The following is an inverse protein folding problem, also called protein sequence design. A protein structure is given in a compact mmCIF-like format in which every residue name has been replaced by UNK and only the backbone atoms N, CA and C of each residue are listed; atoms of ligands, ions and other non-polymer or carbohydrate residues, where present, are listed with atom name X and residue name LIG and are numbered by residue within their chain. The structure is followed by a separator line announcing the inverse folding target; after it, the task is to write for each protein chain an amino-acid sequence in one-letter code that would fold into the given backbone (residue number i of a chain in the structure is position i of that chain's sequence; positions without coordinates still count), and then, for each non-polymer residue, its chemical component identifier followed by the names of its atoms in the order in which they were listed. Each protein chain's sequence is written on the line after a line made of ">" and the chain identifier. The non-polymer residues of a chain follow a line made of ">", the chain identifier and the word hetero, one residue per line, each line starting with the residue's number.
data_IF_847497787095
#
_entry.id   IF_847497787095
#
_cell.length_a   1.000
_cell.length_b   1.000
_cell.length_c   1.000
_cell.angle_alpha   90.00
_cell.angle_beta   90.00
_cell.angle_gamma   90.00
#
_symmetry.space_group_name_H-M   'P 1'
#
loop_
_entity.id
_entity.type
_entity.pdbx_description
1 polymer ?
#
# COMPACT_ATOMS: atom_id res chain seq x y z
N UNK A 1 -14.77 -1.92 8.44
CA UNK A 1 -14.72 -0.81 6.97
C UNK A 1 -13.37 -1.25 6.43
N UNK A 2 -13.37 -1.45 5.29
CA UNK A 2 -12.51 -1.87 4.55
C UNK A 2 -11.42 -0.63 3.18
N UNK A 3 -10.44 -0.71 3.48
CA UNK A 3 -9.95 0.50 2.63
C UNK A 3 -8.94 0.21 1.60
N UNK A 4 -9.00 0.54 0.62
CA UNK A 4 -7.26 0.67 -0.65
C UNK A 4 -7.03 2.09 -0.41
N UNK A 5 -5.58 2.34 -0.32
CA UNK A 5 -4.98 3.89 -0.84
C UNK A 5 -4.46 2.88 -2.75
N UNK A 6 -4.40 4.14 -3.31
CA UNK A 6 -3.84 3.88 -4.28
C UNK A 6 -2.57 5.04 -4.56
N UNK A 7 -1.16 4.29 -4.47
CA UNK A 7 0.06 5.35 -4.32
C UNK A 7 1.06 4.94 -5.98
N UNK A 8 0.40 6.18 -6.57
CA UNK A 8 0.96 6.13 -8.19
C UNK A 8 2.53 7.06 -8.10
N UNK A 9 2.34 7.82 -7.25
CA UNK A 9 3.62 8.71 -7.25
C UNK A 9 4.19 8.68 -6.29
N UNK A 10 5.61 9.29 -5.78
CA UNK A 10 6.53 9.50 -4.78
C UNK A 10 6.44 10.11 -3.91
N UNK A 11 5.69 11.92 -4.58
CA UNK A 11 5.01 12.19 -3.64
C UNK A 11 3.35 11.60 -2.20
N UNK A 12 2.51 10.72 -2.99
CA UNK A 12 1.62 10.06 -2.33
C UNK A 12 2.66 9.08 -1.32
N UNK A 13 3.72 8.26 -1.79
CA UNK A 13 4.03 7.19 -1.17
C UNK A 13 5.30 8.17 0.26
N UNK A 14 5.32 9.30 -0.08
CA UNK A 14 5.73 10.48 1.49
C UNK A 14 4.99 10.22 2.51
N UNK A 15 3.80 10.00 2.33
CA UNK A 15 2.72 10.48 3.93
C UNK A 15 1.79 9.19 3.63
N UNK A 16 2.13 8.07 3.27
CA UNK A 16 1.03 6.80 2.95
C UNK A 16 1.05 6.10 4.21
N UNK A 17 2.08 6.32 4.87
CA UNK A 17 2.04 5.91 6.15
C UNK A 17 1.56 6.53 7.52
N UNK A 18 0.98 7.91 7.42
CA UNK A 18 0.66 9.15 7.96
C UNK A 18 -0.72 8.85 7.78
N UNK A 19 -1.07 8.73 6.56
CA UNK A 19 -3.16 8.31 6.63
C UNK A 19 -3.15 6.93 6.48
N UNK A 20 -2.48 6.57 6.34
CA UNK A 20 -2.79 4.94 7.22
C UNK A 20 -2.90 4.62 8.30
N UNK A 21 -2.08 4.95 9.23
CA UNK A 21 -1.72 5.71 10.83
C UNK A 21 -3.39 6.43 11.09
N UNK A 22 -3.36 7.46 10.32
CA UNK A 22 -4.57 7.91 10.90
C UNK A 22 -5.53 7.94 10.36
N UNK A 23 -6.01 6.32 9.60
CA UNK A 23 -7.44 5.89 9.19
C UNK A 23 -7.71 4.79 10.23
N UNK A 24 -6.44 4.20 11.18
CA UNK A 24 -6.44 3.31 11.50
C UNK A 24 -6.58 3.94 13.54
N UNK A 25 -6.43 4.66 13.39
CA UNK A 25 -6.42 5.44 14.87
C UNK A 25 -7.68 6.52 15.31
N UNK A 26 -8.91 6.53 14.14
CA UNK A 26 -9.93 6.87 13.79
C UNK A 26 -10.72 6.32 14.89
N UNK A 27 -11.24 6.26 15.71
CA UNK A 27 -12.07 5.92 16.67
C UNK A 27 -13.48 6.20 16.20
N UNK A 28 -14.08 6.91 15.47
CA UNK A 28 -15.26 7.31 15.06
C UNK A 28 -15.79 6.41 14.22
N UNK A 29 -14.93 5.24 13.53
CA UNK A 29 -14.94 4.29 12.36
C UNK A 29 -14.32 3.01 12.84
N UNK A 30 -15.32 1.68 12.67
CA UNK A 30 -14.66 0.40 12.70
C UNK A 30 -13.72 -0.11 11.39
N UNK A 31 -12.47 0.20 11.22
CA UNK A 31 -12.11 -0.43 10.28
C UNK A 31 -11.15 -2.13 10.65
N UNK A 32 -11.04 -2.50 9.92
CA UNK A 32 -10.83 -4.11 9.93
C UNK A 32 -9.49 -4.35 8.75
N UNK A 33 -9.53 -3.42 8.01
CA UNK A 33 -8.23 -3.68 6.75
C UNK A 33 -8.17 -2.44 6.12
N UNK A 34 -6.94 -2.21 5.69
CA UNK A 34 -6.19 -1.55 4.99
C UNK A 34 -5.32 -1.88 4.09
N UNK A 35 -5.48 -1.83 3.34
CA UNK A 35 -4.24 -2.34 1.76
C UNK A 35 -3.86 -0.69 1.09
N UNK A 36 -2.37 -1.02 0.89
CA UNK A 36 -1.88 0.03 0.02
C UNK A 36 -1.69 -0.61 -1.48
N UNK A 37 -1.78 0.07 -2.26
CA UNK A 37 -1.48 -0.65 -3.55
C UNK A 37 -0.44 0.38 -4.33
N UNK A 38 0.39 -0.15 -5.00
CA UNK A 38 1.94 0.66 -5.80
C UNK A 38 1.91 0.54 -6.70
N UNK A 39 1.57 1.14 -8.41
CA UNK A 39 1.03 0.67 -9.56
C UNK A 39 2.28 1.55 -10.29
N UNK A 40 3.34 2.22 -10.14
CA UNK A 40 4.35 2.96 -10.83
C UNK A 40 5.23 2.20 -10.58
N UNK A 41 6.35 1.99 -11.24
CA UNK A 41 7.94 1.79 -11.18
C UNK A 41 8.59 2.83 -10.44
N UNK A 42 8.82 4.11 -10.66
CA UNK A 42 9.53 5.44 -9.90
C UNK A 42 9.28 5.08 -8.48
N UNK A 43 7.72 4.81 -8.01
CA UNK A 43 7.75 4.34 -6.96
C UNK A 43 7.52 2.92 -5.91
N UNK A 44 7.43 2.09 -7.29
CA UNK A 44 8.37 0.90 -6.36
C UNK A 44 9.58 0.99 -5.94
N UNK A 45 10.53 1.72 -6.84
CA UNK A 45 11.84 2.10 -6.63
C UNK A 45 12.07 2.50 -5.53
N UNK A 46 11.75 3.36 -5.36
CA UNK A 46 11.33 4.35 -3.85
C UNK A 46 11.18 3.63 -2.86
N UNK A 47 10.03 2.64 -2.52
CA UNK A 47 10.43 1.57 -1.83
C UNK A 47 10.70 1.46 -1.38
N UNK A 48 12.03 0.34 -2.01
CA UNK A 48 12.94 -0.46 -1.86
C UNK A 48 13.93 0.15 -0.72
N UNK A 49 13.71 1.29 -1.05
CA UNK A 49 14.96 2.06 0.09
C UNK A 49 15.16 3.38 0.60
N UNK A 50 15.90 3.87 1.60
CA UNK A 50 15.78 4.75 2.05
C UNK A 50 14.26 5.37 3.04
N UNK A 51 13.86 6.45 2.64
CA UNK A 51 12.45 7.05 3.61
C UNK A 51 11.39 6.12 2.76
N UNK A 52 11.56 5.85 2.01
CA UNK A 52 10.37 5.13 1.14
C UNK A 52 10.02 3.69 1.86
N UNK A 53 11.41 2.55 2.20
CA UNK A 53 11.29 1.75 2.48
C UNK A 53 10.64 1.72 4.14
N UNK A 54 11.37 2.69 4.97
CA UNK A 54 10.93 3.05 6.32
C UNK A 54 9.29 3.12 6.87
N UNK A 55 8.70 3.94 5.49
CA UNK A 55 7.28 4.05 5.46
C UNK A 55 6.43 2.41 5.29
N UNK A 56 7.14 2.14 4.32
CA UNK A 56 6.12 0.72 3.39
C UNK A 56 6.02 -0.30 4.65
N UNK A 57 7.15 -0.39 5.49
CA UNK A 57 7.81 -0.42 6.62
C UNK A 57 6.83 -0.53 7.80
N UNK A 58 6.56 0.84 8.44
CA UNK A 58 5.46 1.34 9.11
C UNK A 58 3.87 1.04 8.84
N UNK A 59 3.89 0.97 7.51
CA UNK A 59 2.45 0.65 6.82
C UNK A 59 2.15 -0.93 7.38
N UNK A 60 3.27 -1.66 6.91
CA UNK A 60 2.81 -3.31 7.07
C UNK A 60 2.67 -3.52 8.81
N UNK A 61 3.81 -2.58 9.10
CA UNK A 61 3.72 -2.96 10.98
C UNK A 61 1.89 -2.24 11.56
N UNK A 62 1.75 -1.22 10.89
CA UNK A 62 -0.07 -0.36 11.91
C UNK A 62 -0.92 -1.75 11.93
N UNK A 63 -1.09 -2.85 11.19
CA UNK A 63 -1.83 -3.28 11.41
C UNK A 63 -1.83 -4.38 12.79
N UNK A 64 -2.61 -4.98 13.45
CA UNK A 64 -2.91 -5.22 14.79
C UNK A 64 -4.13 -5.93 15.29
N UNK A 65 -4.36 -6.28 16.03
CA UNK A 65 -5.77 -7.35 16.53
C UNK A 65 -7.11 -7.05 16.03
N UNK A 66 -7.13 -5.32 16.02
CA UNK A 66 -8.40 -5.24 14.58
C UNK A 66 -8.32 -4.40 13.44
N UNK A 67 -7.48 -4.81 13.04
CA UNK A 67 -7.47 -4.66 11.94
C UNK A 67 -5.98 -4.97 10.91
N UNK A 68 -6.20 -5.55 10.00
CA UNK A 68 -5.27 -6.51 8.87
C UNK A 68 -4.66 -5.40 8.28
N UNK A 69 -3.20 -4.91 7.65
CA UNK A 69 -2.73 -3.87 6.76
C UNK A 69 -1.76 -4.88 6.06
N UNK A 70 -2.21 -4.32 4.47
CA UNK A 70 -1.08 -5.15 3.45
C UNK A 70 -0.38 -3.91 2.34
N UNK A 71 0.66 -4.48 1.91
CA UNK A 71 1.26 -3.59 0.93
C UNK A 71 1.40 -4.35 -0.64
N UNK A 72 0.16 -3.90 -1.23
CA UNK A 72 0.92 -4.79 -2.72
C UNK A 72 1.62 -3.90 -3.87
N UNK A 73 2.28 -4.31 -4.59
CA UNK A 73 3.04 -4.17 -5.83
C UNK A 73 2.47 -4.56 -7.79
N UNK A 74 2.04 -3.75 -8.58
CA UNK A 74 1.64 -4.12 -9.44
C UNK A 74 2.73 -5.16 -10.18
N UNK A 75 2.42 -6.30 -10.48
CA UNK A 75 3.26 -6.82 -11.23
C UNK A 75 3.86 -6.32 -12.76
N UNK A 76 3.00 -5.43 -13.84
CA UNK A 76 3.63 -4.99 -14.35
C UNK A 76 4.38 -3.94 -14.50
N UNK A 77 3.81 -2.95 -13.36
CA UNK A 77 4.82 -1.93 -13.12
C UNK A 77 6.51 -2.28 -12.24
N UNK A 78 6.34 -3.54 -11.58
CA UNK A 78 7.34 -4.24 -10.79
C UNK A 78 8.71 -4.67 -12.27
N UNK A 79 8.14 -4.61 -13.38
CA UNK A 79 8.82 -5.46 -14.58
C UNK A 79 9.69 -3.86 -15.23
N UNK A 80 8.86 -2.93 -14.77
CA UNK A 80 9.70 -1.60 -15.41
C UNK A 80 10.42 -1.07 -14.48
N UNK A 81 10.53 -1.26 -13.15
CA UNK A 81 11.31 -0.89 -12.02
C UNK A 81 12.98 -1.43 -11.71
N UNK A 82 13.87 -1.01 -10.99
CA UNK A 82 15.22 -1.30 -11.12
C UNK A 82 14.89 -2.51 -10.02
N UNK A 83 13.97 -2.32 -8.59
CA UNK A 83 13.95 -3.03 -7.68
C UNK A 83 13.21 -4.08 -7.64
N UNK A 84 13.56 -5.48 -7.67
CA UNK A 84 12.66 -6.57 -7.40
C UNK A 84 12.02 -7.03 -5.98
N UNK A 85 10.97 -7.64 -6.11
CA UNK A 85 10.38 -8.17 -5.03
C UNK A 85 11.21 -8.34 -3.81
N UNK A 86 12.43 -9.00 -3.93
CA UNK A 86 13.19 -9.21 -2.59
C UNK A 86 14.40 -7.51 -2.10
N UNK A 87 14.39 -6.67 -2.78
CA UNK A 87 14.58 -5.87 -2.37
C UNK A 87 13.48 -4.78 -1.59
N UNK A 88 12.46 -4.96 -1.91
CA UNK A 88 11.16 -4.33 -0.85
C UNK A 88 11.26 -4.98 0.73
N UNK A 89 10.20 -4.34 1.54
CA UNK A 89 10.02 -5.02 3.15
C UNK A 89 9.62 -5.92 2.90
N UNK A 90 10.13 -7.22 4.02
CA UNK A 90 9.18 -8.48 4.14
C UNK A 90 7.48 -8.16 4.34
N UNK A 91 7.41 -9.35 3.57
CA UNK A 91 5.01 -8.80 3.91
C UNK A 91 4.98 -7.89 2.64
N UNK A 92 5.44 -7.11 1.58
CA UNK A 92 5.01 -6.59 0.36
C UNK A 92 4.61 -7.79 -0.77
N UNK A 93 4.26 -8.09 -1.44
CA UNK A 93 2.93 -9.33 -1.42
C UNK A 93 2.71 -8.14 -3.42
N UNK A 94 3.16 -9.13 -4.62
CA UNK A 94 2.90 -9.06 -5.71
C UNK A 94 1.09 -9.09 -6.09
N UNK A 95 1.03 -8.21 -6.66
CA UNK A 95 -0.84 -8.26 -7.54
C UNK A 95 -0.54 -8.47 -9.04
N UNK A 96 -1.41 -8.89 -9.40
CA UNK A 96 -1.47 -9.47 -10.68
C UNK A 96 -1.62 -8.13 -12.06
N UNK A 97 -2.18 -7.41 -11.44
CA UNK A 97 -1.92 -5.72 -11.87
C UNK A 97 -2.63 -4.58 -11.03
N UNK A 98 -1.77 -3.30 -10.84
CA UNK A 98 -2.25 -2.63 -9.67
C UNK A 98 -3.50 -2.12 -9.65
N UNK A 99 -4.26 -1.48 -10.92
CA UNK A 99 -5.58 -1.41 -11.24
C UNK A 99 -5.91 -2.23 -11.35
N UNK A 100 -6.04 -4.06 -11.90
CA UNK A 100 -6.85 -5.20 -11.46
C UNK A 100 -7.11 -5.79 -9.87
N UNK A 101 -6.08 -5.04 -9.03
CA UNK A 101 -6.45 -5.46 -7.81
C UNK A 101 -7.07 -4.63 -7.24
N UNK A 102 -7.34 -3.37 -7.25
CA UNK A 102 -8.09 -1.64 -7.25
C UNK A 102 -9.63 -2.34 -7.36
N UNK A 103 -9.71 -2.45 -8.23
CA UNK A 103 -10.79 -2.76 -9.04
C UNK A 103 -11.28 -4.30 -8.27
N UNK A 104 -10.73 -5.33 -7.92
CA UNK A 104 -10.93 -6.42 -7.16
C UNK A 104 -11.77 -5.95 -5.70
N UNK A 105 -10.84 -5.03 -5.28
CA UNK A 105 -10.65 -4.39 -3.68
C UNK A 105 -12.07 -3.67 -3.36
N UNK A 106 -12.24 -2.92 -4.43
CA UNK A 106 -13.68 -1.72 -4.27
C UNK A 106 -14.88 -2.73 -4.89
N UNK A 107 -14.46 -3.68 -5.44
CA UNK A 107 -16.04 -4.76 -6.42
C UNK A 107 -16.29 -5.86 -4.86
N UNK A 108 -15.56 -5.79 -3.72
CA UNK A 108 -15.48 -6.29 -2.75
C UNK A 108 -15.85 -5.66 -1.84
N UNK A 109 -16.25 -4.14 -2.24
CA UNK A 109 -16.40 -3.56 -1.23
C UNK A 109 -15.82 -2.46 -0.32
N UNK A 110 -14.77 -2.64 -0.93
CA UNK A 110 -13.60 -1.48 -0.11
C UNK A 110 -13.47 -0.17 -0.66
N UNK A 111 -13.36 0.95 -0.01
CA UNK A 111 -13.18 2.18 -0.05
C UNK A 111 -12.32 2.20 -0.83
N UNK A 112 -12.01 3.47 -1.61
CA UNK A 112 -10.86 3.80 -2.93
C UNK A 112 -10.65 5.48 -1.91
N UNK A 113 -9.40 5.53 -1.68
CA UNK A 113 -8.31 6.36 -1.25
C UNK A 113 -7.13 6.72 -2.56
N UNK A 114 -7.21 7.95 -3.10
CA UNK A 114 -5.72 8.55 -4.33
C UNK A 114 -5.71 9.57 -3.14
N UNK A 115 -4.52 9.37 -2.16
CA UNK A 115 -4.05 10.17 -1.18
C UNK A 115 -3.54 11.40 -2.09
#
# INVERSE_FOLDING_TARGET
>A
MRTVFHVSTTDQLSYVDAKVTNLLADDSLTVTAVAVVVDNPAVIDAAAGGDGRERVETVLAAGGDDADTAVRVCANALRGATATLEDLPAGVERASSGVGELTRLQADGWSYIRP
#
